data_IF_013284324009
#
_entry.id   IF_013284324009
#
_cell.length_a   1.000
_cell.length_b   1.000
_cell.length_c   1.000
_cell.angle_alpha   90.00
_cell.angle_beta   90.00
_cell.angle_gamma   90.00
#
_symmetry.space_group_name_H-M   'P 1'
#
loop_
_entity.id
_entity.type
_entity.pdbx_description
1 polymer ?
#
# COMPACT_ATOMS: atom_id res chain seq x y z
N UNK A 1 48.75 -21.30 32.87
CA UNK A 1 49.02 -20.92 31.47
C UNK A 1 47.89 -22.62 31.19
N UNK A 2 47.00 -22.55 31.08
CA UNK A 2 46.29 -22.29 29.51
C UNK A 2 46.41 -24.01 29.18
N UNK A 3 45.49 -24.73 28.63
CA UNK A 3 44.18 -24.40 27.97
C UNK A 3 43.11 -25.72 28.15
N UNK A 4 42.13 -25.48 27.87
CA UNK A 4 40.73 -26.36 27.30
C UNK A 4 39.56 -26.04 27.43
N UNK A 5 39.17 -24.53 26.88
CA UNK A 5 37.69 -23.99 26.65
C UNK A 5 36.96 -24.86 25.74
N UNK A 6 36.60 -25.91 26.06
CA UNK A 6 35.59 -26.72 24.78
C UNK A 6 34.45 -25.90 25.24
N UNK A 7 33.83 -25.25 24.19
CA UNK A 7 32.15 -24.82 23.73
C UNK A 7 31.51 -25.74 24.06
N UNK A 8 30.60 -26.18 24.68
CA UNK A 8 29.90 -26.73 24.21
C UNK A 8 28.46 -27.14 23.60
N UNK A 9 28.13 -25.39 22.83
CA UNK A 9 27.24 -25.12 21.78
C UNK A 9 27.63 -25.57 20.50
N UNK A 10 26.94 -26.90 20.04
CA UNK A 10 27.11 -26.84 18.75
C UNK A 10 26.44 -25.88 18.09
N UNK A 11 26.62 -25.30 17.11
CA UNK A 11 26.20 -24.58 15.93
C UNK A 11 24.53 -25.15 15.53
N UNK A 12 23.98 -25.04 16.15
CA UNK A 12 22.28 -25.53 15.69
C UNK A 12 22.67 -24.71 14.24
N UNK A 13 21.87 -25.37 13.05
CA UNK A 13 22.37 -25.03 11.56
C UNK A 13 21.05 -24.13 11.49
N UNK A 14 20.75 -23.00 11.06
CA UNK A 14 19.45 -22.34 11.02
C UNK A 14 18.72 -23.47 10.28
N UNK A 15 17.48 -23.34 10.93
CA UNK A 15 16.44 -24.16 10.20
C UNK A 15 15.85 -23.50 9.08
N UNK A 16 16.73 -24.17 8.01
CA UNK A 16 15.88 -23.90 6.88
C UNK A 16 14.45 -23.97 6.02
N UNK A 17 13.42 -23.61 7.45
CA UNK A 17 12.52 -23.46 6.39
C UNK A 17 11.48 -24.29 5.42
N UNK A 18 11.64 -25.45 5.57
CA UNK A 18 11.06 -25.91 3.74
C UNK A 18 9.99 -25.48 2.98
N UNK A 19 10.38 -25.36 1.55
CA UNK A 19 9.55 -24.54 1.04
C UNK A 19 7.67 -25.31 1.58
N UNK A 20 7.62 -26.34 1.44
CA UNK A 20 6.43 -26.91 2.09
C UNK A 20 5.91 -26.84 3.36
N UNK A 21 7.08 -26.81 4.50
CA UNK A 21 6.60 -25.93 5.36
C UNK A 21 5.95 -24.67 5.56
N UNK A 22 6.71 -23.69 4.99
CA UNK A 22 6.22 -22.44 4.60
C UNK A 22 5.00 -22.03 4.12
N UNK A 23 4.97 -22.96 2.81
CA UNK A 23 3.65 -22.88 2.44
C UNK A 23 2.34 -23.11 3.03
N UNK A 24 2.52 -24.79 3.45
CA UNK A 24 1.49 -24.57 5.01
C UNK A 24 1.08 -24.13 6.15
N UNK A 25 2.87 -23.04 6.75
CA UNK A 25 1.91 -21.72 6.97
C UNK A 25 1.49 -20.94 6.82
N UNK A 26 1.76 -20.43 5.82
CA UNK A 26 0.69 -19.06 4.74
C UNK A 26 -0.31 -19.64 5.18
N UNK A 27 -0.48 -20.37 4.39
CA UNK A 27 -1.97 -21.07 4.23
C UNK A 27 -2.54 -21.15 5.19
N UNK A 28 -2.34 -21.66 6.78
CA UNK A 28 -2.26 -21.73 8.01
C UNK A 28 -3.13 -20.55 8.24
N UNK A 29 -2.06 -19.81 8.54
CA UNK A 29 -2.32 -18.09 8.44
C UNK A 29 -3.51 -17.66 7.73
N UNK A 30 -3.91 -17.42 6.65
CA UNK A 30 -5.03 -16.87 5.56
C UNK A 30 -6.00 -17.38 6.35
N UNK A 31 -6.28 -18.55 6.40
CA UNK A 31 -7.36 -19.75 6.92
C UNK A 31 -7.97 -19.11 8.48
N UNK A 32 -7.31 -19.11 9.49
CA UNK A 32 -7.18 -18.48 10.58
C UNK A 32 -7.68 -16.85 11.00
N UNK A 33 -7.16 -16.06 9.76
CA UNK A 33 -7.43 -14.67 9.24
C UNK A 33 -9.16 -14.91 9.55
N UNK A 34 -9.38 -15.71 8.05
CA UNK A 34 -10.91 -15.91 7.90
C UNK A 34 -11.62 -16.39 8.56
N UNK A 35 -11.17 -17.66 9.20
CA UNK A 35 -11.99 -17.99 10.49
C UNK A 35 -12.46 -17.11 11.92
N UNK A 36 -11.51 -16.16 11.78
CA UNK A 36 -11.75 -15.26 12.94
C UNK A 36 -12.47 -14.10 12.84
N UNK A 37 -12.53 -13.62 11.56
CA UNK A 37 -12.58 -12.39 10.65
C UNK A 37 -11.90 -11.16 11.19
N UNK A 38 -10.63 -11.37 10.99
CA UNK A 38 -9.83 -10.69 11.82
C UNK A 38 -8.68 -10.65 10.95
N UNK A 39 -7.72 -9.27 10.94
CA UNK A 39 -6.78 -9.54 10.35
C UNK A 39 -5.62 -8.74 11.73
N UNK A 40 -4.30 -9.15 11.76
CA UNK A 40 -3.31 -8.71 12.55
C UNK A 40 -3.04 -7.76 12.02
N UNK A 41 -2.20 -6.21 12.58
CA UNK A 41 -2.28 -5.09 12.46
C UNK A 41 -3.29 -4.47 11.61
N UNK A 42 -3.11 -3.12 11.65
CA UNK A 42 -3.83 -1.84 10.48
C UNK A 42 -2.90 -1.85 9.61
N UNK A 43 -4.20 -2.09 8.51
CA UNK A 43 -3.98 -2.03 6.74
C UNK A 43 -4.17 -1.36 6.13
N UNK A 44 -3.84 -0.71 4.69
CA UNK A 44 -4.68 0.39 4.50
C UNK A 44 -5.52 -0.10 3.53
N UNK A 45 -6.31 0.97 3.21
CA UNK A 45 -7.42 0.88 2.44
C UNK A 45 -7.09 -0.04 1.24
N UNK A 46 -7.79 -0.91 0.61
CA UNK A 46 -7.75 -1.26 -0.85
C UNK A 46 -7.65 -0.07 -2.13
N UNK A 47 -6.60 -0.18 -2.75
CA UNK A 47 -6.83 0.34 -3.99
C UNK A 47 -8.15 0.56 -5.06
N UNK A 48 -8.81 1.34 -5.54
CA UNK A 48 -9.51 1.37 -6.40
C UNK A 48 -9.77 0.53 -7.52
N UNK A 49 -8.54 -0.20 -7.92
CA UNK A 49 -8.45 -1.06 -9.14
C UNK A 49 -8.53 -2.36 -8.46
N UNK A 50 -7.85 -2.36 -6.95
CA UNK A 50 -8.46 -3.62 -6.50
C UNK A 50 -10.10 -3.83 -6.33
N UNK A 51 -10.66 -2.60 -5.73
CA UNK A 51 -12.04 -2.43 -5.14
C UNK A 51 -13.08 -2.75 -6.89
N UNK A 52 -12.20 -2.22 -7.80
CA UNK A 52 -13.18 -2.58 -9.06
C UNK A 52 -12.79 -4.09 -9.70
N UNK A 53 -11.65 -4.50 -9.20
CA UNK A 53 -11.96 -6.03 -9.90
C UNK A 53 -12.68 -6.84 -8.71
N UNK A 54 -12.98 -6.72 -7.65
CA UNK A 54 -13.59 -7.57 -6.28
C UNK A 54 -14.78 -7.17 -6.68
N UNK A 55 -15.54 -5.39 -6.94
CA UNK A 55 -16.68 -5.86 -7.28
C UNK A 55 -17.40 -6.47 -9.07
N UNK A 56 -16.32 -6.26 -9.12
CA UNK A 56 -16.89 -7.12 -10.34
C UNK A 56 -17.61 -8.72 -10.16
N UNK A 57 -16.74 -8.81 -9.00
CA UNK A 57 -17.71 -10.20 -8.57
C UNK A 57 -19.29 -10.69 -8.26
N UNK A 58 -19.49 -9.10 -8.49
CA UNK A 58 -21.30 -8.90 -8.04
C UNK A 58 -21.87 -9.11 -9.00
N UNK A 59 -21.13 -8.88 -10.44
CA UNK A 59 -21.43 -8.68 -11.77
C UNK A 59 -21.81 -9.79 -12.77
N UNK A 60 -22.76 -9.55 -13.83
CA UNK A 60 -23.13 -10.52 -14.48
C UNK A 60 -21.81 -11.10 -15.18
N UNK A 61 -21.43 -12.00 -16.16
CA UNK A 61 -20.35 -12.20 -17.24
C UNK A 61 -20.35 -11.43 -17.82
N UNK A 62 -21.15 -10.70 -18.61
CA UNK A 62 -20.84 -10.05 -19.89
C UNK A 62 -20.43 -8.63 -19.37
N UNK A 63 -21.42 -8.05 -18.61
CA UNK A 63 -20.57 -6.73 -17.78
C UNK A 63 -19.19 -6.79 -17.47
N UNK A 64 -18.60 -8.04 -16.49
CA UNK A 64 -17.46 -8.55 -16.00
C UNK A 64 -16.31 -8.84 -16.93
N UNK A 65 -17.05 -9.13 -18.79
CA UNK A 65 -16.19 -9.45 -19.67
C UNK A 65 -15.68 -8.19 -20.52
N UNK A 66 -16.78 -6.71 -20.22
CA UNK A 66 -16.49 -5.46 -20.79
C UNK A 66 -15.55 -4.97 -20.29
N UNK A 67 -15.50 -5.23 -18.24
CA UNK A 67 -14.20 -4.62 -17.68
C UNK A 67 -13.37 -5.18 -18.03
N UNK A 68 -12.96 -6.49 -17.89
CA UNK A 68 -11.73 -7.06 -17.92
C UNK A 68 -10.80 -6.58 -19.55
N UNK A 69 -11.86 -6.02 -20.74
CA UNK A 69 -11.36 -5.67 -21.98
C UNK A 69 -11.16 -3.82 -21.83
N UNK A 70 -11.70 -3.51 -20.85
CA UNK A 70 -11.71 -1.92 -20.49
C UNK A 70 -9.98 -1.76 -19.57
N UNK A 71 -10.06 -2.48 -18.56
CA UNK A 71 -8.73 -2.90 -18.08
C UNK A 71 -7.30 -3.08 -18.60
N UNK A 72 -7.49 -4.27 -19.74
CA UNK A 72 -6.35 -4.51 -20.90
C UNK A 72 -6.48 -2.97 -21.79
N UNK A 73 -7.54 -2.24 -21.96
CA UNK A 73 -6.92 -1.35 -23.22
C UNK A 73 -6.85 0.12 -22.25
N UNK A 74 -6.45 -0.19 -21.04
CA UNK A 74 -6.25 1.27 -20.06
C UNK A 74 -6.96 2.02 -19.43
N UNK A 75 -8.46 2.12 -19.88
CA UNK A 75 -10.18 2.26 -19.81
C UNK A 75 -10.24 2.33 -18.12
N UNK A 76 -10.01 3.14 -17.39
CA UNK A 76 -10.30 3.13 -15.91
C UNK A 76 -12.00 3.62 -15.81
N UNK A 77 -12.19 3.05 -14.73
CA UNK A 77 -13.46 3.83 -14.11
C UNK A 77 -13.26 5.21 -12.97
N UNK A 78 -14.00 5.87 -12.63
CA UNK A 78 -14.10 6.73 -12.04
C UNK A 78 -13.60 6.63 -10.59
N UNK A 79 -12.42 7.22 -10.21
CA UNK A 79 -12.24 7.10 -8.45
C UNK A 79 -13.06 8.47 -8.10
N UNK A 80 -13.26 8.14 -6.19
CA UNK A 80 -13.94 8.65 -5.49
C UNK A 80 -13.22 8.75 -4.03
N UNK A 81 -11.71 8.83 -4.36
CA UNK A 81 -10.98 8.91 -3.26
C UNK A 81 -11.24 7.49 -2.34
N UNK A 82 -11.45 6.10 -2.68
CA UNK A 82 -11.51 5.01 -1.90
C UNK A 82 -12.87 4.43 -1.92
N UNK A 83 -12.85 3.12 -2.34
CA UNK A 83 -14.40 3.04 -2.10
C UNK A 83 -14.73 1.78 -0.93
N UNK A 84 -13.39 1.91 -0.06
CA UNK A 84 -14.13 1.07 1.42
C UNK A 84 -14.28 2.66 2.02
N UNK A 85 -14.66 3.47 1.95
CA UNK A 85 -15.06 4.80 2.26
C UNK A 85 -16.90 4.56 1.92
N UNK A 86 -17.05 4.43 0.45
CA UNK A 86 -18.28 4.21 0.62
C UNK A 86 -18.95 2.66 0.53
N UNK A 87 -18.35 1.86 1.49
CA UNK A 87 -19.09 0.82 2.21
C UNK A 87 -19.16 1.23 3.42
N UNK A 88 -18.34 1.93 4.19
CA UNK A 88 -18.56 2.53 5.31
C UNK A 88 -19.54 3.54 5.73
N UNK A 89 -19.96 4.13 4.48
CA UNK A 89 -21.05 5.15 4.04
C UNK A 89 -22.48 4.22 4.27
N UNK A 90 -21.95 3.20 3.29
CA UNK A 90 -23.67 2.30 3.10
C UNK A 90 -24.25 2.15 4.21
N UNK A 91 -23.27 1.65 5.04
CA UNK A 91 -23.12 0.61 6.25
C UNK A 91 -24.20 1.06 7.23
N UNK A 92 -23.81 2.87 7.39
CA UNK A 92 -23.93 3.56 8.50
C UNK A 92 -25.52 4.18 8.20
N UNK A 93 -25.37 4.19 6.44
CA UNK A 93 -27.02 4.61 6.24
C UNK A 93 -28.13 3.61 6.61
N UNK A 94 -27.82 2.33 6.29
CA UNK A 94 -28.63 1.33 6.43
C UNK A 94 -29.09 0.94 7.80
N UNK A 95 -27.79 1.29 8.90
CA UNK A 95 -27.67 0.99 10.34
C UNK A 95 -29.08 2.22 10.56
N UNK A 96 -28.55 3.74 9.88
CA UNK A 96 -29.08 5.08 10.40
C UNK A 96 -30.90 4.15 10.51
N UNK A 97 -31.34 4.16 8.97
CA UNK A 97 -32.82 3.83 8.56
C UNK A 97 -32.85 2.78 9.14
N UNK A 98 -32.45 1.95 9.32
CA UNK A 98 -33.00 0.54 10.53
C UNK A 98 -33.55 1.35 11.61
N UNK A 99 -32.70 1.80 12.14
CA UNK A 99 -32.81 2.52 13.60
C UNK A 99 -34.11 3.89 13.42
N UNK A 100 -34.36 4.24 12.92
CA UNK A 100 -35.55 5.36 12.30
C UNK A 100 -36.42 4.61 12.26
N UNK A 101 -36.57 3.33 11.50
CA UNK A 101 -37.69 2.73 11.32
C UNK A 101 -38.53 1.42 12.68
N UNK A 102 -37.69 1.30 13.51
CA UNK A 102 -37.46 0.90 14.79
C UNK A 102 -38.29 2.07 15.53
N UNK A 103 -37.76 2.88 16.23
CA UNK A 103 -38.02 4.27 16.64
C UNK A 103 -39.93 4.82 16.43
N UNK A 104 -40.40 5.01 17.45
CA UNK A 104 -41.72 5.81 17.39
C UNK A 104 -41.17 6.81 17.27
N UNK A 105 -42.78 7.61 16.56
CA UNK A 105 -42.81 8.60 15.88
C UNK A 105 -42.03 9.48 17.20
N UNK A 106 -41.40 10.52 16.99
CA UNK A 106 -41.01 11.72 17.88
C UNK A 106 -39.78 12.97 17.31
N UNK A 107 -38.81 13.46 18.50
CA UNK A 107 -38.11 14.32 18.38
C UNK A 107 -36.71 13.46 17.60
N UNK A 108 -36.94 12.24 18.01
CA UNK A 108 -35.45 11.45 18.05
C UNK A 108 -35.16 10.56 16.55
N UNK A 109 -36.38 10.06 15.98
CA UNK A 109 -37.14 9.24 14.62
C UNK A 109 -36.53 11.04 13.44
N UNK A 110 -37.03 11.91 14.14
CA UNK A 110 -36.64 13.02 12.91
C UNK A 110 -35.17 13.73 12.95
N UNK A 111 -34.93 13.08 14.14
CA UNK A 111 -32.62 12.93 14.00
C UNK A 111 -31.66 12.09 13.28
N UNK A 112 -32.52 10.71 13.01
CA UNK A 112 -32.50 9.66 12.24
C UNK A 112 -32.56 10.28 10.70
N UNK A 113 -33.68 10.42 10.72
CA UNK A 113 -34.66 10.87 9.31
C UNK A 113 -33.85 11.95 8.63
N UNK A 114 -33.60 12.86 9.27
CA UNK A 114 -32.53 13.96 9.47
C UNK A 114 -30.98 13.27 8.61
N UNK A 115 -30.35 12.83 9.44
CA UNK A 115 -29.01 11.86 9.18
C UNK A 115 -28.97 10.91 7.85
N UNK A 116 -29.86 9.78 8.03
CA UNK A 116 -30.37 9.23 6.88
C UNK A 116 -30.77 10.00 5.43
N UNK A 117 -31.48 11.57 5.47
CA UNK A 117 -31.01 12.04 4.24
C UNK A 117 -30.10 12.91 3.76
N UNK A 118 -29.42 13.07 4.80
CA UNK A 118 -27.85 13.47 4.46
C UNK A 118 -27.25 12.86 4.15
N UNK A 119 -27.08 11.60 4.85
CA UNK A 119 -26.16 10.22 4.06
C UNK A 119 -26.46 9.69 2.55
N UNK A 120 -28.12 9.30 2.53
CA UNK A 120 -28.63 9.68 0.70
C UNK A 120 -28.32 10.61 0.10
N UNK A 121 -27.77 11.62 0.57
CA UNK A 121 -27.44 13.06 -0.39
C UNK A 121 -26.29 12.26 -1.19
N UNK A 122 -24.83 12.27 0.03
CA UNK A 122 -23.81 11.95 0.15
C UNK A 122 -23.77 10.90 -1.39
N UNK A 123 -24.10 9.65 -1.04
CA UNK A 123 -24.76 8.12 -1.98
C UNK A 123 -24.97 8.89 -3.00
N UNK A 124 -26.08 9.66 -3.27
CA UNK A 124 -25.78 10.03 -4.41
C UNK A 124 -25.21 10.70 -5.55
N UNK A 125 -24.44 11.67 -4.68
CA UNK A 125 -23.43 12.32 -5.70
C UNK A 125 -22.37 11.31 -5.48
N UNK A 126 -22.21 10.70 -4.70
CA UNK A 126 -20.94 9.74 -5.32
C UNK A 126 -21.34 8.80 -6.60
N UNK A 127 -22.74 8.38 -6.46
CA UNK A 127 -23.51 7.53 -7.81
C UNK A 127 -22.94 8.22 -8.80
N UNK A 128 -23.62 9.66 -8.46
CA UNK A 128 -23.51 10.40 -9.70
C UNK A 128 -22.40 10.87 -10.88
N UNK A 129 -21.38 10.87 -9.73
CA UNK A 129 -19.56 11.07 -9.94
C UNK A 129 -19.06 9.83 -10.66
N UNK A 130 -19.97 8.67 -10.31
CA UNK A 130 -19.23 7.20 -10.99
C UNK A 130 -19.97 6.83 -12.15
N UNK A 131 -21.29 7.18 -12.32
CA UNK A 131 -21.93 6.76 -13.16
C UNK A 131 -21.77 7.73 -14.37
N UNK A 132 -22.00 8.77 -14.38
CA UNK A 132 -22.24 10.08 -14.93
C UNK A 132 -21.11 10.60 -15.86
N UNK A 133 -19.79 10.08 -15.35
CA UNK A 133 -18.70 10.41 -15.58
C UNK A 133 -18.41 10.48 -17.17
N UNK A 134 -18.42 11.66 -17.77
CA UNK A 134 -18.07 12.32 -19.25
C UNK A 134 -16.54 11.78 -19.68
N UNK A 135 -15.89 12.07 -18.39
CA UNK A 135 -14.14 11.81 -18.54
C UNK A 135 -13.83 9.82 -19.10
N UNK A 136 -15.22 8.90 -18.36
CA UNK A 136 -14.35 7.76 -18.46
C UNK A 136 -15.48 6.80 -19.62
N UNK A 137 -16.59 7.24 -20.11
CA UNK A 137 -17.49 7.27 -20.94
C UNK A 137 -17.39 7.81 -22.16
N UNK A 138 -17.72 7.06 -23.05
CA UNK A 138 -17.80 7.63 -24.56
C UNK A 138 -19.47 8.68 -23.84
N UNK A 139 -19.28 9.97 -24.19
CA UNK A 139 -20.09 11.04 -24.49
C UNK A 139 -20.49 11.11 -25.90
N UNK A 140 -22.14 11.00 -26.34
CA UNK A 140 -22.26 10.87 -26.96
C UNK A 140 -22.70 10.22 -28.34
N UNK A 141 -22.93 10.02 -29.58
CA UNK A 141 -23.05 8.71 -30.27
C UNK A 141 -22.22 8.36 -30.72
N UNK A 142 -21.42 9.06 -31.27
CA UNK A 142 -20.39 8.54 -31.92
C UNK A 142 -19.52 7.85 -31.32
N UNK A 143 -19.10 8.53 -29.69
CA UNK A 143 -17.96 7.67 -28.57
C UNK A 143 -18.83 6.85 -28.39
N UNK A 144 -20.38 6.79 -27.98
CA UNK A 144 -20.77 5.22 -28.03
C UNK A 144 -20.51 3.92 -28.96
N UNK A 145 -20.56 4.49 -30.25
CA UNK A 145 -20.13 3.25 -31.27
C UNK A 145 -19.15 2.97 -31.19
N UNK A 146 -17.84 3.98 -31.14
CA UNK A 146 -16.82 3.48 -31.03
C UNK A 146 -16.21 2.08 -29.92
N UNK A 147 -16.82 3.22 -28.55
CA UNK A 147 -16.78 2.34 -27.35
C UNK A 147 -17.45 0.38 -27.00
N UNK A 148 -18.45 0.78 -27.91
CA UNK A 148 -19.19 -0.75 -28.28
C UNK A 148 -18.75 -1.53 -29.05
N UNK A 149 -17.78 -0.86 -30.52
CA UNK A 149 -17.42 -1.49 -31.23
C UNK A 149 -15.51 -2.19 -30.73
N UNK A 150 -15.07 -1.38 -29.51
CA UNK A 150 -14.26 -1.84 -28.51
C UNK A 150 -14.48 -3.18 -27.95
N UNK A 151 -15.69 -2.67 -27.53
CA UNK A 151 -16.29 -3.89 -26.29
C UNK A 151 -15.89 -3.42 -25.14
N UNK A 152 -15.63 -1.57 -25.31
CA UNK A 152 -15.33 -1.46 -23.54
C UNK A 152 -16.65 -0.39 -23.49
N UNK A 153 -18.07 -0.23 -23.91
CA UNK A 153 -18.98 0.21 -23.30
C UNK A 153 -19.76 -0.06 -22.42
N UNK A 154 -19.75 0.49 -21.10
CA UNK A 154 -20.83 0.12 -20.22
C UNK A 154 -22.05 1.20 -20.59
N UNK A 155 -23.09 0.26 -20.78
CA UNK A 155 -24.78 0.59 -20.45
C UNK A 155 -24.90 1.60 -19.03
N UNK A 156 -25.53 2.44 -18.95
CA UNK A 156 -26.46 3.08 -17.70
C UNK A 156 -26.42 1.78 -16.39
N UNK A 157 -27.59 0.64 -16.85
CA UNK A 157 -28.08 -0.37 -16.11
C UNK A 157 -26.42 -0.78 -15.84
N UNK A 158 -25.32 -1.10 -16.13
CA UNK A 158 -24.08 -1.91 -16.02
C UNK A 158 -23.34 -0.85 -15.13
N UNK A 159 -23.65 0.28 -15.57
CA UNK A 159 -22.31 1.38 -14.60
C UNK A 159 -23.03 1.25 -13.35
N UNK A 160 -24.82 1.45 -13.11
CA UNK A 160 -25.58 0.93 -11.47
C UNK A 160 -25.13 -0.41 -10.91
N UNK A 161 -25.38 -0.70 -11.83
CA UNK A 161 -24.86 -2.38 -10.98
C UNK A 161 -23.38 -2.11 -10.32
N UNK A 162 -22.52 -1.81 -11.22
CA UNK A 162 -21.00 -1.65 -10.88
C UNK A 162 -21.25 -0.41 -9.50
N UNK A 163 -21.72 0.40 -9.37
CA UNK A 163 -21.79 1.33 -8.52
C UNK A 163 -22.50 0.51 -7.10
N UNK A 164 -23.17 -0.05 -7.23
CA UNK A 164 -23.69 -1.23 -6.00
C UNK A 164 -23.23 -1.87 -5.85
N UNK A 165 -22.29 -2.98 -6.75
CA UNK A 165 -21.30 -3.70 -6.19
C UNK A 165 -19.91 -2.77 -5.71
N UNK A 166 -19.93 -1.75 -5.78
CA UNK A 166 -18.38 -1.08 -5.71
C UNK A 166 -19.03 -0.76 -3.65
N UNK A 167 -20.54 -0.56 -2.95
CA UNK A 167 -20.84 -0.42 -2.74
C UNK A 167 -20.40 -1.49 -1.28
N UNK A 168 -20.12 -2.62 -1.68
CA UNK A 168 -19.57 -3.73 -1.45
C UNK A 168 -18.24 -4.09 -1.05
N UNK A 169 -17.56 -3.08 -1.64
CA UNK A 169 -15.93 -2.87 -1.62
C UNK A 169 -15.54 -3.77 -0.37
N UNK A 170 -14.78 -4.83 0.12
CA UNK A 170 -14.51 -4.97 1.55
C UNK A 170 -13.54 -3.98 2.67
N UNK A 171 -13.57 -4.03 3.59
CA UNK A 171 -12.79 -2.97 4.48
C UNK A 171 -13.26 -3.30 5.94
N UNK A 172 -12.17 -2.84 6.27
CA UNK A 172 -12.67 -3.09 7.81
C UNK A 172 -13.13 -2.46 8.52
N UNK A 173 -14.10 -2.92 9.33
CA UNK A 173 -15.37 -2.21 10.29
C UNK A 173 -14.63 -1.37 11.34
N UNK A 174 -14.62 0.14 11.55
CA UNK A 174 -14.53 0.61 12.33
C UNK A 174 -15.49 0.83 12.85
N UNK A 175 -15.79 0.30 13.98
CA UNK A 175 -17.32 0.21 15.21
C UNK A 175 -17.95 1.76 14.89
N UNK A 176 -19.26 1.38 14.22
CA UNK A 176 -20.05 2.88 14.32
C UNK A 176 -19.25 4.17 15.46
N UNK A 177 -19.30 5.02 15.33
CA UNK A 177 -18.80 6.50 16.23
C UNK A 177 -19.73 6.50 17.50
N UNK A 178 -20.73 6.03 16.79
CA UNK A 178 -22.08 5.52 17.88
C UNK A 178 -21.85 4.12 19.06
N UNK A 179 -21.49 3.30 18.30
CA UNK A 179 -21.21 1.92 18.99
C UNK A 179 -19.53 2.08 19.69
N UNK A 180 -18.75 2.85 19.12
CA UNK A 180 -17.31 2.98 20.38
C UNK A 180 -18.19 4.18 21.41
N UNK A 181 -18.72 4.81 21.14
CA UNK A 181 -19.37 6.00 21.74
C UNK A 181 -20.32 5.00 22.83
N UNK A 182 -20.98 4.35 22.51
CA UNK A 182 -21.80 3.12 23.55
C UNK A 182 -21.08 1.84 23.98
N UNK A 183 -19.96 1.37 23.63
CA UNK A 183 -18.96 0.39 24.24
C UNK A 183 -18.27 1.57 25.42
N UNK A 184 -17.72 2.43 25.05
CA UNK A 184 -17.38 2.95 26.26
C UNK A 184 -18.36 3.60 27.07
N UNK A 185 -19.81 4.01 26.95
CA UNK A 185 -20.42 4.51 27.93
C UNK A 185 -20.64 2.96 28.47
N UNK A 186 -21.11 1.94 28.21
CA UNK A 186 -20.99 0.71 28.97
C UNK A 186 -19.85 0.56 29.98
N UNK A 187 -19.14 0.60 29.42
CA UNK A 187 -17.64 0.10 30.36
C UNK A 187 -17.46 1.25 31.39
N UNK A 188 -17.66 2.42 30.87
CA UNK A 188 -17.99 3.60 32.11
C UNK A 188 -18.75 3.56 32.97
N UNK A 189 -20.16 2.78 32.73
CA UNK A 189 -21.04 2.55 33.55
C UNK A 189 -21.18 1.23 34.53
N UNK A 190 -19.83 0.47 34.00
CA UNK A 190 -19.58 -0.48 34.76
C UNK A 190 -18.82 0.14 36.20
N UNK A 191 -18.02 1.24 35.89
CA UNK A 191 -16.82 1.94 36.97
C UNK A 191 -17.79 3.06 37.51
N UNK A 192 -19.17 3.27 37.33
CA UNK A 192 -19.69 4.57 37.76
C UNK A 192 -21.07 4.12 38.88
N UNK A 193 -21.01 2.81 39.19
CA UNK A 193 -21.72 2.69 40.61
C UNK A 193 -20.78 3.66 41.46
N UNK A 194 -21.19 4.92 41.62
CA UNK A 194 -20.52 5.66 42.66
C UNK A 194 -19.80 7.22 41.99
N UNK A 195 -21.14 7.66 43.15
CA UNK A 195 -20.87 9.04 43.03
C UNK A 195 -21.96 10.06 41.90
N UNK A 196 -22.80 10.64 42.82
CA UNK A 196 -24.13 11.66 42.04
C UNK A 196 -24.01 12.64 41.66
N UNK A 197 -23.95 13.39 40.91
CA UNK A 197 -24.67 14.77 40.67
C UNK A 197 -24.01 16.09 40.83
N UNK A 198 -24.28 16.81 39.17
CA UNK A 198 -24.49 18.18 39.08
C UNK A 198 -22.99 18.57 38.74
N UNK A 199 -23.28 19.20 37.73
CA UNK A 199 -23.34 20.29 36.54
C UNK A 199 -21.27 20.34 35.88
N UNK A 200 -21.37 20.86 34.98
CA UNK A 200 -20.16 21.23 33.97
C UNK A 200 -19.38 20.11 33.72
N UNK A 201 -19.37 19.39 33.08
CA UNK A 201 -19.28 18.11 32.28
C UNK A 201 -18.55 18.02 31.05
N UNK A 202 -18.97 19.22 30.38
CA UNK A 202 -19.23 18.57 28.62
C UNK A 202 -17.38 18.87 28.19
N UNK A 203 -16.81 19.59 28.23
CA UNK A 203 -15.35 20.50 28.18
C UNK A 203 -14.23 19.55 28.53
N UNK A 204 -14.96 19.06 29.85
CA UNK A 204 -13.66 18.14 30.33
C UNK A 204 -13.85 16.52 29.80
N UNK A 205 -15.60 16.45 29.35
CA UNK A 205 -15.20 14.85 29.15
C UNK A 205 -14.54 14.55 28.21
N UNK A 206 -15.34 15.77 26.59
CA UNK A 206 -13.91 15.64 25.63
C UNK A 206 -12.77 15.46 25.58
N UNK A 207 -12.25 16.00 27.31
CA UNK A 207 -10.55 15.54 26.51
C UNK A 207 -9.93 14.63 27.71
N UNK A 208 -10.54 13.63 28.43
CA UNK A 208 -10.80 12.91 28.96
C UNK A 208 -10.98 11.26 27.93
N UNK A 209 -11.86 11.95 26.97
CA UNK A 209 -12.44 10.79 25.88
C UNK A 209 -11.40 10.60 25.18
N UNK A 210 -10.32 12.24 24.40
CA UNK A 210 -9.13 11.96 23.58
C UNK A 210 -8.24 11.19 24.43
N UNK A 211 -8.20 11.57 26.05
CA UNK A 211 -6.60 10.76 26.93
C UNK A 211 -7.11 9.52 26.83
N UNK A 212 -8.37 8.82 26.67
CA UNK A 212 -8.60 7.29 26.90
C UNK A 212 -8.87 6.78 25.63
N UNK A 213 -9.11 7.04 24.64
CA UNK A 213 -8.42 6.99 23.21
C UNK A 213 -7.54 6.44 22.99
N UNK A 214 -6.25 7.05 23.83
CA UNK A 214 -4.69 7.14 23.94
C UNK A 214 -4.33 6.16 24.77
N UNK A 215 -4.96 5.42 25.50
CA UNK A 215 -4.77 4.10 26.46
C UNK A 215 -5.53 3.18 26.92
N UNK A 216 -6.54 3.14 25.89
CA UNK A 216 -7.22 1.63 26.13
C UNK A 216 -6.89 0.54 24.87
N UNK A 217 -6.68 -0.86 25.40
CA UNK A 217 -6.67 -2.19 24.73
C UNK A 217 -5.43 -1.96 23.73
N UNK A 218 -4.02 -2.25 23.71
CA UNK A 218 -3.17 -3.11 22.81
C UNK A 218 -4.11 -4.20 21.95
N UNK A 219 -4.80 -3.91 20.64
CA UNK A 219 -5.00 -4.50 19.17
C UNK A 219 -5.30 -3.79 18.14
N UNK A 220 -4.13 -3.55 17.45
CA UNK A 220 -3.68 -3.34 16.05
C UNK A 220 -4.23 -4.60 15.57
N UNK A 221 -5.81 -4.83 14.96
CA UNK A 221 -6.15 -5.91 14.55
C UNK A 221 -7.53 -5.46 13.60
N UNK A 222 -7.49 -5.65 12.17
CA UNK A 222 -8.83 -5.32 11.81
C UNK A 222 -9.75 -5.78 11.24
N UNK A 223 -11.39 -5.19 12.04
CA UNK A 223 -11.86 -6.63 12.28
C UNK A 223 -13.05 -6.36 10.87
N UNK A 224 -13.51 -7.92 10.22
CA UNK A 224 -14.49 -7.49 8.88
C UNK A 224 -15.88 -8.20 9.69
N UNK A 225 -16.81 -8.09 8.58
CA UNK A 225 -17.77 -8.53 8.65
C UNK A 225 -17.90 -9.64 9.05
N UNK A 226 -17.83 -10.77 8.01
CA UNK A 226 -17.01 -11.58 8.15
C UNK A 226 -16.19 -12.60 7.41
N UNK A 227 -16.12 -13.50 7.32
CA UNK A 227 -14.62 -14.57 6.65
C UNK A 227 -14.48 -14.43 5.55
N UNK A 228 -15.52 -14.58 4.45
CA UNK A 228 -15.81 -13.78 3.15
C UNK A 228 -15.08 -12.47 2.77
N UNK A 229 -15.56 -11.50 3.17
CA UNK A 229 -15.44 -10.53 3.81
C UNK A 229 -13.78 -10.01 3.66
N UNK A 230 -13.39 -11.02 5.07
CA UNK A 230 -11.87 -10.79 5.36
C UNK A 230 -11.17 -11.96 4.23
N UNK A 231 -11.63 -12.27 3.48
CA UNK A 231 -11.09 -13.35 2.47
C UNK A 231 -10.53 -12.10 0.98
N UNK A 232 -11.80 -11.79 0.71
CA UNK A 232 -11.86 -10.63 -0.54
C UNK A 232 -10.74 -9.13 -0.01
N UNK A 233 -10.78 -8.57 1.06
CA UNK A 233 -9.76 -7.58 1.57
C UNK A 233 -8.34 -8.48 1.63
N UNK A 234 -8.07 -9.88 1.90
CA UNK A 234 -6.72 -10.22 1.93
C UNK A 234 -6.42 -10.18 0.50
N UNK A 235 -6.94 -10.72 -0.35
CA UNK A 235 -6.65 -10.73 -1.80
C UNK A 235 -6.66 -9.69 -2.54
N UNK A 236 -7.75 -9.04 -2.12
CA UNK A 236 -7.09 -7.48 -2.52
C UNK A 236 -6.01 -6.62 -2.38
N UNK A 237 -5.56 -6.65 -0.86
CA UNK A 237 -4.23 -6.29 -0.34
C UNK A 237 -3.38 -7.14 -1.08
N UNK A 238 -3.35 -8.28 -1.07
CA UNK A 238 -2.27 -9.15 -1.83
C UNK A 238 -1.99 -8.45 -3.40
N UNK A 239 -3.07 -8.18 -3.86
CA UNK A 239 -3.03 -7.76 -5.47
C UNK A 239 -2.24 -6.65 -5.77
N UNK A 240 -2.78 -5.38 -4.91
CA UNK A 240 -2.51 -4.27 -4.21
C UNK A 240 -0.09 -4.12 -4.27
N UNK A 241 -0.54 -4.85 -3.36
CA UNK A 241 1.03 -5.34 -3.21
C UNK A 241 1.97 -6.12 -3.80
N UNK A 242 1.34 -7.13 -4.93
CA UNK A 242 2.14 -7.78 -6.11
C UNK A 242 2.18 -6.68 -7.09
N UNK A 243 1.16 -5.79 -7.67
CA UNK A 243 1.00 -5.53 -9.02
C UNK A 243 1.79 -4.08 -8.58
N UNK A 244 1.95 -3.30 -6.89
CA UNK A 244 2.58 -2.03 -7.17
C UNK A 244 3.99 -2.36 -6.62
N UNK A 245 4.80 -3.84 -6.62
CA UNK A 245 6.06 -4.36 -6.67
C UNK A 245 6.34 -3.48 -8.07
N UNK A 246 7.66 -3.16 -7.76
CA UNK A 246 8.66 -2.86 -9.35
C UNK A 246 9.11 -3.95 -9.43
N UNK A 247 10.12 -5.21 -8.66
CA UNK A 247 10.26 -6.17 -8.86
C UNK A 247 9.38 -7.41 -9.76
N UNK A 248 7.62 -7.22 -9.46
CA UNK A 248 6.91 -7.51 -10.29
C UNK A 248 7.07 -7.28 -11.23
N UNK A 249 6.98 -5.65 -11.61
CA UNK A 249 6.91 -5.26 -12.71
C UNK A 249 8.08 -4.71 -13.43
N UNK A 250 9.57 -5.44 -13.21
CA UNK A 250 10.70 -5.73 -13.98
C UNK A 250 10.62 -6.77 -15.19
N UNK A 251 11.47 -6.90 -16.38
CA UNK A 251 11.96 -7.88 -17.01
C UNK A 251 11.91 -9.07 -16.36
N UNK A 252 12.47 -8.93 -15.04
CA UNK A 252 12.92 -10.92 -14.28
C UNK A 252 11.57 -11.11 -14.03
N UNK A 253 10.43 -10.82 -14.57
CA UNK A 253 8.99 -11.80 -13.96
C UNK A 253 7.98 -11.34 -15.29
N UNK A 254 8.73 -11.48 -16.12
CA UNK A 254 7.93 -11.15 -17.36
C UNK A 254 7.23 -12.77 -18.35
N UNK A 255 7.90 -13.49 -18.00
CA UNK A 255 7.54 -15.07 -17.93
C UNK A 255 6.24 -15.63 -17.44
N UNK A 256 6.14 -15.15 -15.61
CA UNK A 256 5.22 -15.24 -14.65
C UNK A 256 4.11 -14.13 -14.72
N UNK A 257 3.98 -12.86 -14.83
CA UNK A 257 3.65 -11.64 -15.86
C UNK A 257 2.42 -12.89 -16.97
N UNK A 258 2.81 -13.39 -18.04
CA UNK A 258 2.42 -13.98 -18.75
C UNK A 258 1.62 -15.02 -18.60
N UNK A 259 2.09 -15.91 -17.23
CA UNK A 259 1.43 -17.02 -16.50
C UNK A 259 0.06 -16.53 -15.79
N UNK A 260 0.42 -15.63 -14.86
CA UNK A 260 -0.74 -15.58 -14.26
C UNK A 260 -1.07 -13.67 -14.56
N UNK A 261 -2.37 -13.82 -14.86
CA UNK A 261 -3.12 -12.30 -15.11
C UNK A 261 -3.70 -12.21 -13.39
N UNK A 262 -2.73 -11.36 -12.67
CA UNK A 262 -3.42 -11.24 -11.31
C UNK A 262 -4.69 -10.89 -11.12
N UNK A 263 -5.24 -9.81 -12.09
CA UNK A 263 -6.30 -9.40 -11.60
C UNK A 263 -7.24 -10.08 -12.12
N UNK A 264 -7.54 -10.97 -13.22
CA UNK A 264 -8.46 -11.97 -13.76
C UNK A 264 -8.63 -13.11 -12.24
N UNK A 265 -6.92 -13.43 -11.63
CA UNK A 265 -7.41 -14.29 -10.52
C UNK A 265 -8.11 -13.84 -9.32
N UNK A 266 -8.21 -12.43 -9.21
CA UNK A 266 -8.56 -11.60 -8.26
C UNK A 266 -9.96 -11.31 -8.14
N UNK A 267 -10.58 -11.31 -9.99
CA UNK A 267 -12.00 -11.35 -9.97
C UNK A 267 -12.28 -12.84 -10.10
N UNK A 268 -12.00 -13.45 -10.34
CA UNK A 268 -12.45 -15.54 -10.05
C UNK A 268 -13.01 -15.51 -8.79
N UNK A 269 -11.33 -15.05 -7.56
CA UNK A 269 -11.79 -15.29 -6.72
C UNK A 269 -13.20 -14.59 -5.52
N UNK A 270 -13.40 -13.42 -6.67
CA UNK A 270 -14.52 -13.06 -6.21
C UNK A 270 -15.44 -13.01 -6.61
N UNK A 271 -15.46 -13.53 -7.66
CA UNK A 271 -17.12 -14.04 -8.30
C UNK A 271 -17.38 -15.46 -7.48
N UNK A 272 -16.12 -16.33 -7.26
CA UNK A 272 -16.47 -17.44 -6.51
C UNK A 272 -16.81 -17.68 -5.02
N UNK A 273 -16.53 -16.12 -4.47
CA UNK A 273 -16.39 -15.86 -3.00
C UNK A 273 -17.73 -15.40 -2.66
N UNK A 274 -18.73 -14.53 -3.61
CA UNK A 274 -19.45 -14.10 -3.87
C UNK A 274 -20.52 -15.27 -3.93
N UNK A 275 -20.66 -15.80 -4.55
CA UNK A 275 -21.47 -16.81 -5.09
C UNK A 275 -21.57 -18.01 -4.05
N UNK A 276 -20.72 -18.30 -3.36
CA UNK A 276 -20.61 -19.21 -2.21
C UNK A 276 -21.18 -18.63 -0.96
N UNK A 277 -20.52 -17.32 -0.58
CA UNK A 277 -21.35 -16.75 0.01
C UNK A 277 -23.01 -16.57 -0.27
N UNK A 278 -23.74 -16.39 -1.51
CA UNK A 278 -24.97 -16.45 -1.56
C UNK A 278 -25.59 -17.67 -1.39
N UNK A 279 -25.10 -18.68 -2.04
CA UNK A 279 -25.67 -20.27 -1.64
C UNK A 279 -25.49 -20.53 0.10
N UNK A 280 -24.63 -19.98 0.54
CA UNK A 280 -24.52 -20.02 2.08
C UNK A 280 -25.80 -19.91 2.71
N UNK A 281 -25.95 -18.24 1.95
CA UNK A 281 -27.26 -17.17 2.81
C UNK A 281 -28.67 -17.22 2.60
N UNK A 282 -28.86 -18.37 1.53
CA UNK A 282 -29.88 -19.16 1.27
C UNK A 282 -30.10 -20.78 1.96
N UNK A 283 -29.15 -21.42 1.58
CA UNK A 283 -29.16 -22.55 2.74
C UNK A 283 -29.56 -22.40 4.49
N UNK A 284 -29.10 -21.53 4.62
CA UNK A 284 -29.16 -20.35 6.12
C UNK A 284 -30.71 -20.17 6.57
N UNK A 285 -31.26 -19.41 5.51
CA UNK A 285 -32.76 -19.16 5.37
C UNK A 285 -33.72 -20.39 4.97
N UNK A 286 -33.38 -21.26 4.11
CA UNK A 286 -34.12 -22.36 4.21
C UNK A 286 -34.05 -23.64 5.21
N UNK A 287 -32.61 -23.16 5.99
CA UNK A 287 -32.59 -23.73 7.47
C UNK A 287 -33.37 -23.78 8.34
N UNK A 288 -33.71 -22.06 8.45
CA UNK A 288 -34.95 -21.12 9.42
C UNK A 288 -36.22 -21.59 8.85
N UNK A 289 -36.40 -21.42 7.72
CA UNK A 289 -38.00 -21.65 7.57
C UNK A 289 -38.24 -23.47 7.74
N UNK A 290 -37.11 -24.45 7.31
CA UNK A 290 -37.47 -25.88 7.42
C UNK A 290 -38.15 -26.49 8.53
N UNK A 291 -39.13 -26.87 9.27
CA UNK A 291 -39.52 -27.40 10.12
C UNK A 291 -39.69 -29.36 9.91
N UNK A 292 -39.05 -29.79 9.43
CA UNK A 292 -39.20 -31.21 9.10
C UNK A 292 -37.44 -31.63 9.36
N UNK A 293 -37.36 -32.66 10.17
CA UNK A 293 -35.78 -32.93 10.48
C UNK A 293 -35.61 -33.56 9.24
N UNK A 294 -35.72 -34.33 8.45
CA UNK A 294 -34.95 -35.03 7.36
C UNK A 294 -34.70 -33.46 6.22
N UNK A 295 -35.29 -32.35 6.11
CA UNK A 295 -35.11 -31.74 5.34
C UNK A 295 -33.94 -30.98 6.15
N UNK A 296 -33.92 -30.43 7.18
CA UNK A 296 -32.84 -29.89 8.42
C UNK A 296 -31.22 -30.81 8.19
N UNK A 297 -31.52 -31.61 7.94
CA UNK A 297 -30.28 -32.89 7.74
C UNK A 297 -30.00 -32.82 6.66
N UNK A 298 -31.02 -32.44 5.24
CA UNK A 298 -30.36 -32.43 4.34
C UNK A 298 -29.81 -31.16 3.55
N UNK A 299 -30.31 -29.76 4.02
CA UNK A 299 -29.57 -29.04 4.08
C UNK A 299 -28.20 -28.74 4.46
N UNK A 300 -28.12 -29.14 6.18
CA UNK A 300 -26.96 -29.25 6.40
C UNK A 300 -25.67 -30.19 6.14
N UNK A 301 -26.08 -31.69 4.90
CA UNK A 301 -24.90 -32.22 4.42
C UNK A 301 -24.90 -30.87 3.01
N UNK A 302 -25.66 -29.74 2.89
CA UNK A 302 -25.27 -29.43 1.71
C UNK A 302 -24.28 -28.35 1.97
N UNK A 303 -24.56 -27.53 3.47
CA UNK A 303 -23.52 -26.42 3.86
C UNK A 303 -22.14 -27.59 3.95
N UNK A 304 -22.01 -28.62 4.53
CA UNK A 304 -20.46 -28.95 4.61
C UNK A 304 -20.18 -29.90 3.32
N UNK A 305 -20.86 -29.56 2.07
CA UNK A 305 -20.61 -30.11 0.83
C UNK A 305 -20.30 -28.75 0.35
N UNK A 306 -20.07 -27.42 0.69
CA UNK A 306 -19.34 -26.68 0.31
C UNK A 306 -17.81 -26.30 1.28
N UNK A 307 -17.56 -26.79 1.97
CA UNK A 307 -16.25 -26.44 2.70
C UNK A 307 -15.13 -26.74 1.71
N UNK A 308 -15.23 -27.80 0.90
CA UNK A 308 -14.20 -27.74 -0.10
C UNK A 308 -13.94 -26.63 -1.30
N UNK A 309 -14.81 -26.12 -1.29
CA UNK A 309 -14.97 -25.19 -2.02
C UNK A 309 -14.28 -23.49 -1.38
N UNK A 310 -14.75 -23.76 0.14
CA UNK A 310 -13.99 -22.63 0.81
C UNK A 310 -12.62 -23.04 1.28
N UNK A 311 -11.98 -23.97 1.20
CA UNK A 311 -10.89 -24.25 1.24
C UNK A 311 -10.14 -24.06 -0.16
N UNK A 312 -10.42 -24.94 -1.20
CA UNK A 312 -9.92 -24.30 -2.46
C UNK A 312 -10.01 -22.41 -2.74
N UNK A 313 -10.62 -21.70 -2.40
CA UNK A 313 -10.34 -20.26 -2.32
C UNK A 313 -9.43 -19.55 -1.43
N UNK A 314 -9.32 -20.50 0.34
CA UNK A 314 -8.09 -19.87 0.85
C UNK A 314 -7.06 -20.50 0.17
N UNK A 315 -6.49 -21.46 -0.41
CA UNK A 315 -5.98 -21.40 -0.88
C UNK A 315 -5.28 -21.12 -1.85
N UNK A 316 -6.41 -20.62 -3.08
CA UNK A 316 -6.08 -19.73 -3.62
C UNK A 316 -5.43 -18.09 -3.49
N UNK A 317 -6.00 -17.64 -2.25
CA UNK A 317 -5.71 -16.29 -1.74
C UNK A 317 -4.18 -16.59 -0.90
N UNK A 318 -3.79 -17.70 -0.51
CA UNK A 318 -2.68 -18.48 0.04
C UNK A 318 -1.57 -18.59 -0.55
N UNK A 319 -1.52 -18.67 -1.61
CA UNK A 319 -0.74 -18.58 -3.03
C UNK A 319 -0.34 -17.75 -3.61
N UNK A 320 -1.43 -16.76 -3.16
CA UNK A 320 -1.02 -14.83 -3.60
C UNK A 320 -0.45 -14.21 -2.61
N UNK A 321 -0.29 -14.97 -1.49
CA UNK A 321 0.14 -14.22 0.10
C UNK A 321 1.95 -14.99 -0.25
N UNK A 322 1.74 -16.02 -1.03
CA UNK A 322 3.68 -16.64 -0.89
C UNK A 322 4.05 -15.85 -2.28
N UNK A 323 3.21 -15.38 -3.05
CA UNK A 323 4.11 -14.63 -4.01
C UNK A 323 4.48 -13.42 -3.73
N UNK A 324 3.33 -12.62 -2.81
CA UNK A 324 3.69 -11.24 -2.31
C UNK A 324 5.43 -11.58 -1.14
N UNK A 325 5.29 -12.55 -0.40
CA UNK A 325 6.23 -13.13 0.22
C UNK A 325 7.74 -13.39 -0.56
N UNK A 326 7.60 -14.27 -1.76
CA UNK A 326 8.80 -13.99 -2.73
C UNK A 326 9.58 -12.97 -3.20
N UNK A 327 7.83 -12.18 -3.46
CA UNK A 327 8.56 -10.86 -4.44
C UNK A 327 9.33 -9.79 -3.21
N UNK A 328 8.74 -9.73 -1.96
CA UNK A 328 9.33 -9.10 -0.93
C UNK A 328 10.88 -9.58 -0.48
N UNK A 329 11.33 -10.91 -0.47
CA UNK A 329 12.84 -11.88 -0.52
C UNK A 329 13.47 -11.16 -1.91
N UNK A 330 12.76 -11.10 -2.85
CA UNK A 330 13.75 -10.81 -3.86
C UNK A 330 13.87 -9.24 -4.18
N UNK A 331 12.82 -8.72 -3.55
CA UNK A 331 13.46 -6.80 -3.62
C UNK A 331 14.16 -6.59 -2.74
N UNK A 332 14.44 -6.98 -1.25
CA UNK A 332 15.73 -7.23 -0.71
C UNK A 332 16.66 -7.19 -1.56
N UNK A 333 16.99 -8.24 -1.72
CA UNK A 333 18.37 -9.23 -2.86
C UNK A 333 18.44 -8.46 -3.72
N UNK A 334 17.64 -7.54 -4.72
CA UNK A 334 17.75 -6.64 -5.77
C UNK A 334 18.27 -5.17 -5.23
N UNK A 335 18.04 -4.81 -3.76
CA UNK A 335 18.15 -3.59 -2.75
C UNK A 335 19.79 -3.82 -2.33
N UNK A 336 20.08 -4.99 -2.23
CA UNK A 336 21.37 -5.52 -2.01
C UNK A 336 22.39 -5.52 -2.99
N UNK A 337 21.66 -5.84 -4.07
CA UNK A 337 22.68 -6.27 -5.13
C UNK A 337 22.81 -4.44 -5.92
N UNK A 338 22.05 -3.86 -5.82
CA UNK A 338 22.17 -2.22 -6.08
C UNK A 338 22.93 -1.57 -5.36
N UNK A 339 22.96 -2.14 -4.23
CA UNK A 339 23.70 -0.95 -3.03
C UNK A 339 25.52 -1.21 -3.41
N UNK A 340 25.55 -2.77 -3.38
CA UNK A 340 26.84 -2.69 -4.12
C UNK A 340 27.37 -2.62 -4.89
N UNK A 341 26.55 -2.21 -6.30
CA UNK A 341 26.76 -1.83 -7.69
C UNK A 341 27.43 -0.40 -7.52
N UNK A 342 26.28 0.64 -6.64
CA UNK A 342 26.34 1.59 -6.65
C UNK A 342 27.96 2.18 -5.46
N UNK A 343 27.83 0.90 -4.29
CA UNK A 343 29.42 1.04 -3.78
C UNK A 343 30.72 0.83 -5.02
N UNK A 344 30.90 -0.40 -5.90
CA UNK A 344 31.53 -0.41 -6.59
C UNK A 344 31.95 1.06 -7.18
N UNK A 345 30.75 1.52 -8.10
CA UNK A 345 30.97 2.73 -8.92
C UNK A 345 31.40 4.36 -8.22
N UNK A 346 31.31 4.13 -6.91
CA UNK A 346 31.78 5.39 -6.37
C UNK A 346 33.47 4.93 -5.97
N UNK A 347 33.59 3.71 -5.57
CA UNK A 347 34.81 2.93 -5.35
C UNK A 347 35.91 3.61 -6.80
N UNK A 348 35.26 3.16 -7.92
CA UNK A 348 35.72 3.37 -9.32
C UNK A 348 36.14 4.79 -9.29
N UNK A 349 35.54 5.99 -8.83
CA UNK A 349 35.54 7.32 -9.55
C UNK A 349 36.24 7.93 -7.70
N UNK A 350 36.56 7.20 -6.65
CA UNK A 350 37.45 7.30 -6.04
C UNK A 350 38.74 7.19 -6.28
N UNK A 351 38.81 6.06 -7.33
CA UNK A 351 40.65 5.83 -7.82
C UNK A 351 40.80 6.71 -8.47
N UNK A 352 39.57 7.52 -9.89
CA UNK A 352 39.83 8.08 -10.73
C UNK A 352 40.51 9.52 -9.74
N UNK A 353 39.87 10.37 -8.33
CA UNK A 353 39.85 11.00 -8.08
C UNK A 353 41.61 10.83 -7.18
N UNK A 354 41.96 9.97 -6.63
CA UNK A 354 42.98 9.58 -6.53
C UNK A 354 44.54 9.49 -7.58
N UNK A 355 44.26 9.20 -8.58
CA UNK A 355 44.86 9.35 -9.50
C UNK A 355 44.97 10.50 -9.76
N UNK A 356 44.04 11.44 -10.07
CA UNK A 356 44.50 12.55 -10.55
C UNK A 356 44.96 13.41 -9.70
N UNK A 357 44.86 12.80 -8.35
CA UNK A 357 45.57 13.44 -7.30
C UNK A 357 47.13 13.65 -7.38
N UNK A 358 47.46 12.09 -7.07
CA UNK A 358 48.79 11.59 -7.57
C UNK A 358 49.64 12.67 -9.04
N UNK A 359 48.78 13.06 -10.18
CA UNK A 359 49.30 13.88 -11.15
C UNK A 359 49.41 15.63 -11.11
N UNK A 360 48.38 15.85 -10.56
CA UNK A 360 48.76 17.22 -9.54
C UNK A 360 49.19 17.55 -8.43
N UNK A 361 49.63 16.26 -7.12
CA UNK A 361 50.90 16.43 -6.72
C UNK A 361 52.50 16.99 -7.34
N UNK A 362 52.43 15.77 -8.30
CA UNK A 362 53.36 16.42 -9.18
C UNK A 362 53.52 17.82 -10.18
N UNK A 363 52.75 17.80 -10.94
CA UNK A 363 52.52 19.18 -10.84
C UNK A 363 52.75 19.93 -9.93
N UNK A 364 52.16 20.30 -9.12
CA UNK A 364 52.40 21.14 -7.44
C UNK A 364 54.00 20.84 -6.93
N UNK A 365 54.42 20.34 -7.05
CA UNK A 365 56.01 19.76 -7.04
C UNK A 365 56.78 20.69 -8.15
N UNK A 366 56.34 20.35 -9.37
CA UNK A 366 57.42 21.02 -10.48
C UNK A 366 56.77 22.73 -10.46
N UNK A 367 55.73 22.95 -10.32
CA UNK A 367 55.32 24.24 -10.06
C UNK A 367 56.18 25.45 -8.71
N UNK A 368 56.40 24.03 -7.68
CA UNK A 368 57.15 24.72 -6.59
C UNK A 368 58.34 24.93 -6.97
N UNK A 369 59.14 23.68 -7.53
CA UNK A 369 60.74 23.75 -8.07
C UNK A 369 60.83 25.07 -9.09
N UNK A 370 59.93 25.17 -10.67
CA UNK A 370 59.89 26.35 -11.21
C UNK A 370 59.93 27.69 -10.12
N UNK A 371 59.23 27.64 -8.98
CA UNK A 371 59.33 28.86 -8.57
C UNK A 371 60.47 29.36 -7.70
N UNK A 372 61.28 28.28 -7.16
CA UNK A 372 62.74 28.09 -6.64
C UNK A 372 63.54 28.08 -7.75
N UNK A 373 63.42 28.31 -8.76
CA UNK A 373 64.72 28.34 -9.73
C UNK A 373 64.26 30.24 -10.49
N UNK A 374 62.84 30.82 -10.28
CA UNK A 374 62.76 32.31 -10.66
C UNK A 374 63.40 32.67 -9.52
N UNK A 375 63.40 32.49 -8.32
CA UNK A 375 64.00 33.11 -6.82
C UNK A 375 65.52 32.83 -6.78
N UNK A 376 65.99 31.99 -7.34
CA UNK A 376 67.69 32.17 -8.13
C UNK A 376 67.56 33.18 -9.27
N UNK A 377 67.01 33.46 -9.92
CA UNK A 377 67.50 34.13 -11.38
C UNK A 377 67.06 35.76 -10.87
N UNK A 378 66.37 36.12 -10.16
CA UNK A 378 66.52 37.50 -9.04
C UNK A 378 67.58 38.12 -8.76
N UNK A 379 68.31 37.16 -7.94
CA UNK A 379 69.87 36.85 -7.25
C UNK A 379 70.40 36.81 -8.20
N UNK A 380 70.76 36.22 -9.78
CA UNK A 380 71.59 36.48 -10.26
C UNK A 380 71.38 37.76 -11.48
N UNK A 381 69.97 38.27 -11.51
CA UNK A 381 69.99 39.98 -12.59
C UNK A 381 70.28 40.87 -11.31
N UNK A 382 70.04 40.65 -9.67
CA UNK A 382 70.72 41.74 -9.11
C UNK A 382 72.39 41.82 -9.13
N UNK A 383 72.80 40.21 -9.29
CA UNK A 383 74.20 40.47 -9.65
C UNK A 383 75.17 41.00 -10.98
N UNK A 384 74.22 40.89 -12.40
CA UNK A 384 74.50 41.16 -13.13
C UNK A 384 74.17 42.67 -13.43
N UNK A 385 73.34 43.30 -12.55
CA UNK A 385 72.98 44.15 -12.58
C UNK A 385 73.67 45.48 -11.98
N UNK A 386 74.48 44.81 -10.86
CA UNK A 386 75.58 45.78 -10.06
C UNK A 386 76.98 45.06 -10.63
N UNK A 387 77.25 44.42 -11.42
CA UNK A 387 78.60 44.91 -12.44
C UNK A 387 78.51 45.22 -13.84
N UNK A 388 77.30 45.61 -14.35
CA UNK A 388 76.85 46.14 -15.17
C UNK A 388 77.35 48.49 -14.85
N UNK A 389 76.56 47.96 -13.61
CA UNK A 389 76.53 49.59 -12.65
C UNK A 389 78.19 49.64 -12.33
N UNK A 390 78.68 48.62 -11.98
CA UNK A 390 79.88 49.03 -11.81
C UNK A 390 80.94 48.87 -12.95
N UNK A 391 80.41 48.52 -14.29
CA UNK A 391 81.73 48.42 -15.47
C UNK A 391 81.18 50.29 -16.20
N UNK A 392 80.31 50.55 -15.93
CA UNK A 392 79.68 51.88 -16.30
C UNK A 392 79.80 52.96 -15.27
N UNK A 393 79.96 52.96 -14.34
CA UNK A 393 80.96 54.00 -13.23
C UNK A 393 82.79 53.68 -13.83
N UNK A 394 82.97 52.57 -14.17
CA UNK A 394 84.32 52.89 -14.27
C UNK A 394 84.68 53.53 -15.80
N UNK A 395 83.43 52.90 -16.86
CA UNK A 395 83.72 54.01 -17.95
C UNK A 395 83.50 55.42 -17.80
N UNK A 396 82.55 55.59 -16.87
CA UNK A 396 82.29 57.23 -16.98
C UNK A 396 83.33 57.70 -16.29
N UNK A 397 83.81 57.45 -15.30
CA UNK A 397 85.30 57.70 -14.43
C UNK A 397 86.27 58.41 -15.25
N UNK A 398 86.42 57.17 -16.14
CA UNK A 398 87.43 57.26 -17.37
C UNK A 398 86.99 58.40 -18.54
N UNK A 399 85.92 58.60 -19.04
CA UNK A 399 85.19 59.92 -19.75
C UNK A 399 85.71 61.50 -18.86
N UNK A 400 85.56 61.35 -17.79
CA UNK A 400 85.62 62.46 -17.15
C UNK A 400 86.52 63.45 -16.32
N UNK A 401 87.98 62.40 -16.90
CA UNK A 401 89.39 63.06 -16.73
C UNK A 401 89.74 64.26 -17.92
N UNK A 402 89.87 64.88 -17.55
CA UNK A 402 90.09 66.36 -18.70
C UNK A 402 91.79 66.23 -18.68
N UNK A 403 92.01 65.54 -19.59
CA UNK A 403 93.43 65.98 -20.65
C UNK A 403 93.93 66.78 -20.91
N UNK A 404 94.43 67.94 -19.94
CA UNK A 404 95.47 68.62 -20.60
C UNK A 404 96.07 68.93 -21.62
N UNK A 405 95.29 70.00 -22.25
CA UNK A 405 96.61 70.99 -23.46
C UNK A 405 96.02 72.42 -23.28
#
# INVERSE_FOLDING_TARGET
MSESGQSPYGEIPPMIDTDEERRARISFEVRRWCERATISGTHPPLSDQAAVLIAAGHLDAATRQVLAIRRRTGRTIPSIGGFGHLRLLTDEYHQVVHRCDTLRPGPAQLLFKYRATELARKLQAYRSAVVMSTAHYGSGVRAMRRDRREGVHLDLEQRDALFRALQRTPTPLTGSAFERAAKIARGTAAERIGHASQNTVMAAAGRRVADALGRGVDLDEDTFADGYDTLLYLAGMLYDRIDGSPVWRSEHFAVQRHQLDLADELTQIAVDTVALRGIRLELDDALRVTHSDNGRRQIQLRQTALTPVWDQLVDRVAALARIGDLLSRAEVQLRSVLAVNRAMSLDSRIDDLIARSGDRELSAVNTHHVGDQFDGVEELMLTYQSALYGDIAELTAWSGSPERK
#
